data_IF_752644505475
#
_entry.id   IF_752644505475
#
_cell.length_a   1.000
_cell.length_b   1.000
_cell.length_c   1.000
_cell.angle_alpha   90.00
_cell.angle_beta   90.00
_cell.angle_gamma   90.00
#
_symmetry.space_group_name_H-M   'P 1'
#
loop_
_entity.id
_entity.type
_entity.pdbx_description
1 polymer ?
#
# COMPACT_ATOMS: atom_id res chain seq x y z
N UNK A 1 -43.19 13.74 -48.83
CA UNK A 1 -42.52 13.78 -49.22
C UNK A 1 -41.69 13.07 -48.13
N UNK A 2 -40.55 12.19 -47.95
CA UNK A 2 -40.10 11.16 -46.87
C UNK A 2 -38.98 10.64 -47.39
N UNK A 3 -37.90 11.51 -47.53
CA UNK A 3 -36.15 10.89 -47.35
C UNK A 3 -35.55 9.99 -46.96
N UNK A 4 -35.22 8.84 -46.86
CA UNK A 4 -34.41 7.92 -45.96
C UNK A 4 -33.25 7.80 -46.00
N UNK A 5 -32.09 8.03 -45.22
CA UNK A 5 -30.79 8.07 -45.21
C UNK A 5 -30.75 6.93 -44.60
N UNK A 6 -29.07 6.00 -45.91
CA UNK A 6 -28.92 4.61 -45.32
C UNK A 6 -27.67 4.76 -44.60
N UNK A 7 -27.78 3.31 -44.16
CA UNK A 7 -26.39 2.73 -43.49
C UNK A 7 -25.35 2.59 -44.46
N UNK A 8 -24.37 2.95 -43.86
CA UNK A 8 -22.55 2.87 -44.70
C UNK A 8 -21.94 1.19 -44.22
N UNK A 9 -21.56 0.21 -45.22
CA UNK A 9 -21.26 -1.26 -45.14
C UNK A 9 -19.98 -1.26 -44.80
N UNK A 10 -19.08 0.00 -44.69
CA UNK A 10 -17.64 0.00 -43.85
C UNK A 10 -17.24 -0.64 -42.61
N UNK A 11 -17.92 -0.73 -41.67
CA UNK A 11 -17.63 -0.81 -40.02
C UNK A 11 -17.95 -2.26 -39.97
N UNK A 12 -18.37 -2.74 -40.47
CA UNK A 12 -19.10 -4.10 -39.76
C UNK A 12 -17.74 -5.14 -40.56
N UNK A 13 -17.37 -5.14 -42.08
CA UNK A 13 -16.43 -5.91 -42.29
C UNK A 13 -15.17 -5.79 -41.94
N UNK A 14 -14.65 -4.57 -41.10
CA UNK A 14 -13.30 -4.21 -40.51
C UNK A 14 -13.04 -5.07 -39.12
N UNK A 15 -14.53 -5.21 -38.84
CA UNK A 15 -14.71 -5.95 -37.04
C UNK A 15 -14.70 -7.23 -37.51
N UNK A 16 -15.00 -8.02 -38.49
CA UNK A 16 -14.82 -8.98 -38.95
C UNK A 16 -13.57 -9.93 -39.58
N UNK A 17 -12.88 -9.02 -40.31
CA UNK A 17 -11.65 -9.20 -40.30
C UNK A 17 -10.49 -9.50 -39.54
N UNK A 18 -10.76 -8.31 -37.97
CA UNK A 18 -9.98 -8.28 -36.91
C UNK A 18 -10.07 -9.48 -36.12
N UNK A 19 -11.49 -10.13 -36.08
CA UNK A 19 -11.54 -11.24 -35.18
C UNK A 19 -10.81 -12.59 -36.17
N UNK A 20 -11.54 -12.72 -37.04
CA UNK A 20 -10.29 -13.83 -38.00
C UNK A 20 -8.83 -13.70 -38.13
N UNK A 21 -8.42 -12.61 -38.59
CA UNK A 21 -7.15 -12.17 -37.75
C UNK A 21 -6.67 -12.96 -36.31
N UNK A 22 -7.34 -12.46 -35.47
CA UNK A 22 -6.99 -13.14 -34.19
C UNK A 22 -7.21 -14.46 -33.76
N UNK A 23 -8.19 -15.43 -34.86
CA UNK A 23 -7.82 -16.91 -34.50
C UNK A 23 -6.83 -17.60 -34.86
N UNK A 24 -6.14 -17.24 -36.44
CA UNK A 24 -5.61 -17.68 -37.49
C UNK A 24 -4.07 -17.25 -36.34
N UNK A 25 -3.90 -16.04 -35.66
CA UNK A 25 -2.34 -16.07 -35.37
C UNK A 25 -2.04 -16.38 -33.49
N UNK A 26 -3.12 -17.27 -33.12
CA UNK A 26 -2.63 -17.82 -32.19
C UNK A 26 -2.16 -19.49 -32.40
N UNK A 27 -2.80 -19.66 -33.22
CA UNK A 27 -2.10 -21.16 -33.97
C UNK A 27 -0.93 -21.35 -34.95
N UNK A 28 -0.31 -20.29 -35.07
CA UNK A 28 0.85 -20.53 -35.74
C UNK A 28 2.00 -19.22 -35.50
N UNK A 29 3.36 -19.29 -35.36
CA UNK A 29 4.27 -18.20 -34.70
C UNK A 29 4.94 -17.52 -35.61
N UNK A 30 5.05 -18.38 -36.91
CA UNK A 30 6.23 -18.15 -37.70
C UNK A 30 6.20 -16.92 -38.84
N UNK A 31 4.72 -16.28 -38.80
CA UNK A 31 4.14 -15.29 -39.71
C UNK A 31 4.27 -14.46 -39.38
N UNK A 32 5.54 -14.09 -39.14
CA UNK A 32 5.45 -12.32 -38.38
C UNK A 32 6.74 -11.51 -39.89
N UNK A 33 7.54 -12.25 -40.79
CA UNK A 33 8.21 -11.44 -41.77
C UNK A 33 7.31 -11.29 -42.83
N UNK A 34 6.03 -10.97 -42.80
CA UNK A 34 6.06 -10.70 -44.14
C UNK A 34 4.31 -9.25 -43.78
N UNK A 35 4.32 -8.97 -42.85
CA UNK A 35 3.10 -8.23 -42.56
C UNK A 35 3.09 -6.56 -43.44
N UNK A 36 2.27 -6.22 -43.99
CA UNK A 36 2.07 -4.79 -43.88
C UNK A 36 2.67 -3.71 -42.32
N UNK A 37 3.87 -2.88 -43.17
CA UNK A 37 4.27 -2.10 -41.59
C UNK A 37 2.95 -1.27 -40.98
N UNK A 38 1.56 -1.18 -41.63
CA UNK A 38 0.54 -0.01 -40.52
C UNK A 38 0.10 -1.62 -39.32
N UNK A 39 0.28 -2.56 -40.02
CA UNK A 39 -0.05 -3.88 -39.11
C UNK A 39 0.72 -4.33 -38.51
N UNK A 40 1.84 -3.93 -38.37
CA UNK A 40 3.35 -3.98 -37.04
C UNK A 40 2.83 -3.20 -36.24
N UNK A 41 2.88 -1.64 -36.85
CA UNK A 41 2.11 -0.89 -35.99
C UNK A 41 1.01 -0.70 -34.85
N UNK A 42 0.10 -1.84 -35.73
CA UNK A 42 -1.42 -1.97 -34.99
C UNK A 42 -0.90 -3.29 -33.83
N UNK A 43 -0.13 -4.08 -34.18
CA UNK A 43 0.09 -4.92 -33.58
C UNK A 43 0.90 -4.45 -32.39
N UNK A 44 2.05 -3.48 -32.58
CA UNK A 44 3.19 -3.01 -31.62
C UNK A 44 2.27 -2.24 -30.58
N UNK A 45 1.14 -1.40 -31.15
CA UNK A 45 0.23 -0.64 -30.29
C UNK A 45 -0.98 -1.82 -29.35
N UNK A 46 -1.17 -2.92 -30.15
CA UNK A 46 -2.12 -4.19 -29.27
C UNK A 46 -0.90 -4.37 -27.80
N UNK A 47 0.36 -4.71 -28.46
CA UNK A 47 1.25 -5.38 -27.68
C UNK A 47 1.58 -4.03 -26.54
N UNK A 48 1.85 -2.82 -26.91
CA UNK A 48 1.63 -1.59 -25.80
C UNK A 48 0.75 -1.49 -25.00
N UNK A 49 -0.64 -2.16 -25.02
CA UNK A 49 -1.92 -1.93 -24.81
C UNK A 49 -1.84 -3.26 -23.24
N UNK A 50 -0.82 -4.28 -23.62
CA UNK A 50 -1.05 -5.10 -22.38
C UNK A 50 0.41 -4.95 -21.83
N UNK A 51 0.40 -3.69 -21.22
CA UNK A 51 1.06 -3.10 -20.33
C UNK A 51 1.35 -3.59 -18.73
N UNK A 52 1.63 -4.56 -18.05
CA UNK A 52 0.75 -4.90 -17.00
C UNK A 52 2.27 -4.84 -15.37
N UNK A 53 2.89 -3.64 -15.03
CA UNK A 53 3.27 -3.43 -13.72
C UNK A 53 2.26 -2.85 -12.99
N UNK A 54 2.83 -3.43 -11.74
CA UNK A 54 2.08 -4.19 -10.00
C UNK A 54 0.91 -4.76 -10.95
N UNK A 55 1.02 -6.12 -10.69
CA UNK A 55 -0.04 -6.81 -11.33
C UNK A 55 -0.63 -7.25 -9.86
N UNK A 56 -0.25 -7.31 -8.65
CA UNK A 56 -0.78 -7.95 -7.34
C UNK A 56 0.25 -7.07 -6.37
N UNK A 57 -1.01 -6.66 -5.14
CA UNK A 57 -0.37 -5.71 -4.13
C UNK A 57 -0.70 -6.72 -2.80
N UNK A 58 -0.05 -7.00 -1.98
CA UNK A 58 0.08 -7.80 -0.98
C UNK A 58 0.45 -6.67 0.46
N UNK A 59 -1.30 -6.51 1.01
CA UNK A 59 -0.93 -5.45 1.90
C UNK A 59 -1.22 -6.27 3.55
N UNK A 60 0.66 -5.69 4.23
CA UNK A 60 0.46 -6.70 5.81
C UNK A 60 0.38 -5.39 7.07
N UNK A 61 -0.11 -6.20 7.44
CA UNK A 61 -0.49 -5.16 8.93
C UNK A 61 1.00 -5.80 9.45
N UNK A 62 2.00 -4.67 10.70
CA UNK A 62 2.84 -5.09 11.54
C UNK A 62 2.33 -6.43 12.62
N UNK A 63 3.12 -6.65 12.93
CA UNK A 63 2.78 -7.49 14.08
C UNK A 63 2.29 -7.30 15.71
N UNK A 64 2.09 -8.12 16.63
CA UNK A 64 1.63 -7.07 18.16
C UNK A 64 2.81 -6.29 18.37
N UNK A 65 2.53 -5.23 18.91
CA UNK A 65 3.53 -4.09 19.47
C UNK A 65 3.06 -4.37 20.92
N UNK A 66 4.68 -3.62 21.20
CA UNK A 66 4.60 -2.94 22.72
C UNK A 66 3.09 -1.85 22.70
N UNK A 67 3.29 -1.33 23.69
CA UNK A 67 2.02 -0.67 24.19
C UNK A 67 2.58 0.88 24.27
N UNK A 68 1.57 2.09 23.97
CA UNK A 68 2.39 3.45 24.84
C UNK A 68 0.86 4.16 25.02
N UNK A 69 1.15 5.11 25.94
CA UNK A 69 0.09 5.69 26.55
C UNK A 69 0.31 7.52 25.66
N UNK A 70 -0.82 7.85 26.00
CA UNK A 70 -0.88 9.21 25.23
C UNK A 70 -1.64 10.01 26.15
N UNK A 71 -1.12 11.58 27.10
CA UNK A 71 -1.78 11.99 27.56
C UNK A 71 -2.09 13.09 26.96
N UNK A 72 -3.90 13.13 26.68
CA UNK A 72 -4.20 14.14 25.39
C UNK A 72 -4.25 15.57 26.28
N UNK A 73 -3.86 16.02 27.19
CA UNK A 73 -3.92 16.93 28.07
C UNK A 73 -2.82 18.04 27.57
N UNK A 74 -1.61 17.17 27.78
CA UNK A 74 -0.20 17.70 27.30
C UNK A 74 0.15 17.19 25.75
N UNK A 75 -0.20 16.27 25.15
CA UNK A 75 -0.35 15.42 24.02
C UNK A 75 1.45 14.89 23.57
N UNK A 76 1.57 13.99 25.71
CA UNK A 76 3.21 13.61 25.79
C UNK A 76 2.65 12.11 25.41
N UNK A 77 3.52 11.70 24.26
CA UNK A 77 3.56 9.99 24.45
C UNK A 77 4.61 9.70 25.57
N UNK A 78 3.63 8.27 26.38
CA UNK A 78 4.99 7.59 27.11
C UNK A 78 4.81 6.58 27.10
N UNK A 79 5.67 5.85 27.79
CA UNK A 79 6.01 3.75 27.50
C UNK A 79 6.78 3.74 28.85
N UNK A 80 6.18 2.37 29.13
CA UNK A 80 7.05 1.70 30.35
C UNK A 80 8.58 1.84 30.35
N UNK A 81 9.28 1.43 29.12
CA UNK A 81 10.15 0.89 28.64
C UNK A 81 10.55 1.88 27.08
N UNK A 82 12.27 2.49 27.62
CA UNK A 82 12.77 3.29 26.00
C UNK A 82 12.48 2.60 24.86
N UNK A 83 12.08 3.33 23.94
CA UNK A 83 11.84 2.63 22.70
C UNK A 83 13.00 2.62 21.33
N UNK A 84 13.69 1.75 20.80
CA UNK A 84 14.56 1.71 19.77
C UNK A 84 15.42 3.07 19.38
N UNK A 85 14.21 3.97 18.49
CA UNK A 85 14.66 4.67 17.80
C UNK A 85 14.33 5.73 19.14
N UNK A 86 14.52 5.99 20.33
CA UNK A 86 14.16 6.89 21.22
C UNK A 86 12.61 7.74 20.73
N UNK A 87 12.24 7.69 19.90
CA UNK A 87 10.74 8.19 18.96
C UNK A 87 9.43 7.98 20.20
N UNK A 88 9.06 8.99 20.04
CA UNK A 88 7.31 8.71 20.83
C UNK A 88 6.51 8.08 19.86
N UNK A 89 6.27 7.17 20.63
CA UNK A 89 5.34 6.28 19.63
C UNK A 89 5.35 5.35 18.47
N UNK A 90 6.94 4.86 18.82
CA UNK A 90 7.43 3.72 17.81
C UNK A 90 8.25 2.89 18.34
N UNK A 91 7.66 1.92 18.98
CA UNK A 91 7.82 0.92 19.95
C UNK A 91 8.18 -0.15 19.36
N UNK A 92 8.85 -1.11 19.56
CA UNK A 92 9.18 -2.85 18.58
C UNK A 92 7.98 -3.30 19.02
N UNK A 93 7.99 -4.62 18.32
CA UNK A 93 7.14 -5.87 18.45
C UNK A 93 7.37 -6.17 20.03
N UNK A 94 6.29 -7.12 20.24
CA UNK A 94 6.29 -7.88 21.87
C UNK A 94 6.48 -9.12 21.25
N UNK A 95 7.26 -9.98 22.28
CA UNK A 95 7.42 -11.49 21.83
C UNK A 95 6.61 -11.87 20.83
N UNK A 96 5.08 -11.65 21.40
CA UNK A 96 3.98 -12.44 20.45
C UNK A 96 3.89 -11.99 18.66
N UNK A 97 4.47 -10.69 18.93
CA UNK A 97 4.32 -9.77 17.24
C UNK A 97 5.96 -10.51 16.82
N UNK A 98 7.44 -10.74 17.20
CA UNK A 98 8.39 -11.13 17.11
C UNK A 98 7.96 -12.84 16.54
N UNK A 99 6.95 -13.40 16.93
CA UNK A 99 7.08 -15.05 16.62
C UNK A 99 5.78 -14.97 15.33
N UNK A 100 4.79 -13.56 15.51
CA UNK A 100 4.22 -13.61 14.19
C UNK A 100 4.80 -13.50 13.60
N UNK A 101 6.09 -12.16 13.23
CA UNK A 101 6.72 -11.71 11.96
C UNK A 101 7.50 -13.19 11.13
N UNK A 102 7.78 -14.02 12.32
CA UNK A 102 9.07 -15.32 11.92
C UNK A 102 7.85 -15.97 11.19
N UNK A 103 6.66 -16.69 11.51
CA UNK A 103 5.58 -17.05 10.59
C UNK A 103 5.54 -16.64 9.23
N UNK A 104 5.08 -15.27 9.50
CA UNK A 104 4.66 -14.41 8.32
C UNK A 104 5.93 -14.66 7.26
N UNK A 105 7.11 -14.64 7.68
CA UNK A 105 8.47 -14.40 7.12
C UNK A 105 8.44 -16.05 6.47
N UNK A 106 8.30 -17.14 7.27
CA UNK A 106 8.01 -18.43 6.13
C UNK A 106 7.24 -18.59 5.58
N UNK A 107 5.81 -17.69 5.35
CA UNK A 107 4.91 -17.79 4.35
C UNK A 107 5.41 -16.87 3.26
N UNK A 108 5.63 -15.61 3.64
CA UNK A 108 5.96 -14.61 2.51
C UNK A 108 7.23 -14.91 1.63
N UNK A 109 8.55 -15.33 2.08
CA UNK A 109 9.51 -16.01 1.42
C UNK A 109 9.34 -17.15 0.48
N UNK A 110 8.44 -17.84 0.98
CA UNK A 110 8.06 -19.35 -0.09
C UNK A 110 7.50 -18.68 -1.32
N UNK A 111 6.37 -17.73 -0.95
CA UNK A 111 4.93 -17.10 -1.90
C UNK A 111 5.48 -16.28 -2.69
N UNK A 112 6.87 -15.20 -2.05
CA UNK A 112 7.11 -14.18 -3.02
C UNK A 112 8.65 -15.03 -3.65
N UNK A 113 9.44 -15.74 -3.43
CA UNK A 113 10.90 -16.60 -4.19
C UNK A 113 10.82 -16.42 -4.95
N UNK A 114 10.08 -16.64 -5.83
CA UNK A 114 9.94 -16.61 -7.73
C UNK A 114 9.90 -15.00 -7.96
N UNK A 115 8.97 -14.26 -7.77
CA UNK A 115 8.98 -12.94 -7.96
C UNK A 115 10.34 -12.13 -7.53
N UNK A 116 10.77 -12.42 -6.04
CA UNK A 116 12.04 -11.92 -5.77
C UNK A 116 13.30 -12.43 -6.94
N UNK A 117 13.49 -14.06 -6.90
CA UNK A 117 14.64 -14.33 -7.96
C UNK A 117 14.39 -13.79 -9.60
N UNK A 118 13.21 -13.34 -9.94
CA UNK A 118 13.04 -12.87 -11.45
C UNK A 118 13.19 -11.11 -11.30
N UNK A 119 13.44 -10.32 -10.25
CA UNK A 119 13.17 -9.59 -10.16
C UNK A 119 12.43 -8.50 -10.08
N UNK A 120 10.71 -8.93 -9.74
CA UNK A 120 9.40 -8.33 -9.98
C UNK A 120 8.82 -8.37 -8.77
N UNK A 121 9.79 -8.32 -7.34
CA UNK A 121 9.15 -7.91 -6.33
C UNK A 121 9.51 -6.35 -5.81
N UNK A 122 8.81 -5.65 -5.45
CA UNK A 122 9.24 -4.44 -4.72
C UNK A 122 8.39 -4.60 -3.21
N UNK A 123 9.27 -3.71 -2.34
CA UNK A 123 8.83 -3.62 -0.81
C UNK A 123 9.00 -2.72 -0.42
N UNK A 124 7.40 -1.82 0.47
CA UNK A 124 7.60 -0.57 0.50
C UNK A 124 6.85 -0.89 2.07
N UNK A 125 7.31 -0.19 3.05
CA UNK A 125 7.20 0.20 4.68
C UNK A 125 6.43 1.58 4.81
N UNK A 126 5.90 1.59 5.98
CA UNK A 126 6.25 2.62 7.15
C UNK A 126 7.43 2.54 7.29
N UNK A 127 7.80 3.91 7.72
CA UNK A 127 9.13 3.44 8.61
C UNK A 127 9.24 3.51 10.36
N UNK A 128 7.60 3.58 10.67
CA UNK A 128 7.85 3.07 12.25
C UNK A 128 8.59 1.92 12.11
N UNK A 129 9.56 1.80 13.57
CA UNK A 129 10.45 0.50 13.43
C UNK A 129 9.25 -0.83 13.54
N UNK A 130 7.95 -1.28 14.23
CA UNK A 130 6.95 -2.20 14.15
C UNK A 130 7.16 -2.65 12.89
N UNK A 131 6.84 -1.47 11.97
CA UNK A 131 6.80 -2.28 10.56
C UNK A 131 8.12 -3.35 10.13
N UNK A 132 9.27 -2.35 10.14
CA UNK A 132 10.48 -2.99 9.25
C UNK A 132 10.81 -3.82 10.12
N UNK A 133 10.55 -3.90 11.57
CA UNK A 133 11.17 -5.36 12.57
C UNK A 133 9.78 -6.80 12.05
N UNK A 134 8.92 -6.36 11.26
CA UNK A 134 7.93 -7.14 10.93
C UNK A 134 8.35 -7.72 9.64
N UNK A 135 9.06 -6.72 9.28
CA UNK A 135 9.63 -7.18 7.66
C UNK A 135 10.72 -7.81 7.73
N UNK A 136 11.56 -7.40 8.42
CA UNK A 136 12.36 -8.34 8.70
C UNK A 136 12.97 -9.65 8.64
N UNK A 137 12.29 -10.50 9.30
CA UNK A 137 13.02 -12.15 9.27
C UNK A 137 12.44 -12.43 7.46
N UNK A 138 11.27 -11.75 6.85
CA UNK A 138 11.14 -12.23 5.29
C UNK A 138 12.08 -11.24 4.35
N UNK A 139 12.55 -9.88 4.79
CA UNK A 139 13.35 -9.45 4.03
C UNK A 139 15.04 -10.62 3.94
N UNK A 140 14.99 -10.65 4.77
CA UNK A 140 16.37 -11.52 5.07
C UNK A 140 16.35 -12.56 4.26
N UNK A 141 15.68 -13.62 4.65
CA UNK A 141 15.10 -14.90 4.15
C UNK A 141 14.79 -14.80 2.37
N UNK A 142 14.81 -13.94 1.61
CA UNK A 142 14.20 -13.59 0.62
C UNK A 142 15.67 -13.04 -0.10
N UNK A 143 16.48 -12.29 0.66
CA UNK A 143 17.77 -11.84 0.17
C UNK A 143 18.88 -12.94 0.29
N UNK A 144 18.81 -13.70 1.63
CA UNK A 144 19.61 -15.07 1.67
C UNK A 144 19.26 -15.93 0.32
N UNK A 145 17.82 -15.95 -0.26
CA UNK A 145 17.32 -16.93 -1.18
C UNK A 145 17.98 -16.36 -2.68
N UNK A 146 17.67 -14.95 -2.75
CA UNK A 146 18.43 -14.77 -4.01
C UNK A 146 20.31 -14.43 -3.77
N UNK A 147 20.90 -14.55 -3.13
CA UNK A 147 21.60 -14.31 -2.90
C UNK A 147 22.33 -12.72 -3.28
N UNK A 148 23.78 -12.71 -3.31
CA UNK A 148 24.36 -11.29 -3.88
C UNK A 148 24.74 -11.27 -4.84
N UNK A 149 23.63 -10.76 -5.56
CA UNK A 149 23.46 -10.26 -7.08
C UNK A 149 22.72 -9.01 -7.19
N UNK A 150 22.88 -8.28 -8.61
CA UNK A 150 21.94 -7.04 -8.51
C UNK A 150 20.58 -6.75 -8.57
N UNK A 151 19.82 -8.05 -7.94
CA UNK A 151 18.48 -8.74 -8.36
C UNK A 151 18.34 -8.23 -6.52
N UNK A 152 19.56 -8.49 -5.47
CA UNK A 152 19.40 -8.00 -4.02
C UNK A 152 19.34 -6.80 -3.89
N UNK A 153 19.64 -5.96 -4.76
CA UNK A 153 19.40 -4.40 -4.65
C UNK A 153 18.26 -3.73 -4.50
N UNK A 154 17.14 -4.79 -5.39
CA UNK A 154 15.67 -4.67 -5.97
C UNK A 154 14.97 -5.59 -4.17
N UNK A 155 15.30 -5.91 -3.70
CA UNK A 155 14.92 -6.15 -2.24
C UNK A 155 15.65 -4.88 -0.78
N UNK A 156 15.79 -3.92 -1.67
CA UNK A 156 15.42 -3.36 -0.29
C UNK A 156 14.65 -2.32 -0.37
N UNK A 157 13.82 -2.24 0.88
CA UNK A 157 12.59 -1.55 1.11
C UNK A 157 12.72 -0.13 1.60
N UNK A 158 11.70 0.41 0.38
CA UNK A 158 11.62 1.92 -0.14
C UNK A 158 10.34 2.34 1.56
N UNK A 159 10.97 3.82 2.15
CA UNK A 159 10.71 3.89 3.16
C UNK A 159 9.43 4.84 2.70
N UNK A 160 7.90 4.35 2.91
CA UNK A 160 6.65 5.68 2.52
C UNK A 160 5.89 6.03 3.53
N UNK A 161 5.93 7.47 3.50
CA UNK A 161 4.91 7.90 4.47
C UNK A 161 3.81 8.13 4.56
N UNK A 162 3.63 8.50 3.16
CA UNK A 162 2.16 8.44 3.02
C UNK A 162 1.15 7.32 2.84
N UNK A 163 1.51 6.26 3.05
CA UNK A 163 0.99 4.94 3.91
C UNK A 163 1.79 4.60 5.04
N UNK A 164 1.96 5.70 6.22
CA UNK A 164 2.38 5.80 7.37
C UNK A 164 1.42 5.47 8.57
N UNK A 165 1.46 5.56 9.89
CA UNK A 165 0.57 5.60 10.88
C UNK A 165 -0.41 6.37 10.43
N UNK A 166 -1.67 6.17 11.38
CA UNK A 166 -2.58 7.59 11.39
C UNK A 166 -2.32 7.75 12.74
N UNK A 167 -2.17 8.96 12.82
CA UNK A 167 -2.84 9.82 14.15
C UNK A 167 -3.38 10.95 14.00
N UNK A 168 -4.95 10.51 15.19
CA UNK A 168 -5.81 11.50 15.06
C UNK A 168 -5.35 13.23 15.01
N UNK A 169 -6.25 13.92 14.69
CA UNK A 169 -6.24 15.52 14.15
C UNK A 169 -5.71 16.34 15.70
N UNK A 170 -4.82 16.47 16.15
CA UNK A 170 -4.65 17.29 17.54
C UNK A 170 -4.22 18.75 17.41
N UNK A 171 -4.21 19.35 18.70
CA UNK A 171 -3.45 20.24 18.52
C UNK A 171 -1.92 21.18 18.94
N UNK A 172 -1.44 19.27 18.93
CA UNK A 172 -0.10 19.60 19.13
C UNK A 172 0.47 18.51 18.30
N UNK A 173 1.77 18.40 17.70
CA UNK A 173 2.52 17.92 16.98
C UNK A 173 2.46 16.34 17.24
N UNK A 174 2.44 15.89 15.98
CA UNK A 174 2.26 14.27 15.93
C UNK A 174 3.88 13.41 15.63
N UNK A 175 3.92 11.98 16.41
CA UNK A 175 5.10 11.63 16.14
C UNK A 175 5.14 11.80 15.00
N UNK A 176 6.43 11.80 14.67
CA UNK A 176 6.74 11.06 13.04
C UNK A 176 7.84 9.66 13.37
N UNK A 177 8.08 8.66 12.40
CA UNK A 177 9.29 7.71 12.48
C UNK A 177 10.96 8.36 12.01
N UNK A 178 11.68 7.87 12.54
CA UNK A 178 13.28 8.18 12.04
C UNK A 178 13.15 8.40 10.47
N UNK A 179 14.31 9.01 9.66
CA UNK A 179 14.30 8.94 9.22
C UNK A 179 15.25 7.84 8.30
N UNK A 180 15.24 7.10 6.79
CA UNK A 180 16.20 6.19 6.48
C UNK A 180 17.36 5.84 6.79
N UNK A 181 18.25 7.10 6.80
CA UNK A 181 19.65 6.93 7.34
C UNK A 181 19.59 6.71 9.11
N UNK A 182 19.00 7.17 9.82
CA UNK A 182 18.80 6.74 11.46
C UNK A 182 18.31 5.02 11.49
N UNK A 183 17.44 4.44 10.46
CA UNK A 183 16.86 3.05 10.59
C UNK A 183 17.53 2.26 10.23
N UNK A 184 18.63 2.41 9.22
CA UNK A 184 19.72 1.58 8.72
C UNK A 184 20.73 1.02 9.99
N UNK A 185 20.76 1.86 10.87
CA UNK A 185 21.58 1.63 12.15
C UNK A 185 20.56 -0.04 12.61
N UNK A 186 19.84 -0.45 12.20
CA UNK A 186 18.97 -1.60 12.93
C UNK A 186 18.16 -2.25 11.65
N UNK A 187 18.17 -1.93 10.11
CA UNK A 187 17.89 -2.54 9.48
C UNK A 187 18.10 -1.65 8.09
N UNK A 188 19.89 -2.50 7.83
CA UNK A 188 20.27 -2.41 6.55
C UNK A 188 20.11 -2.65 5.42
N UNK A 189 18.87 -2.82 5.03
CA UNK A 189 17.70 -3.08 3.65
C UNK A 189 17.10 -2.14 3.56
N UNK A 190 16.91 -0.85 4.33
CA UNK A 190 15.69 0.27 4.02
C UNK A 190 16.99 0.81 2.79
N UNK A 191 16.10 1.28 2.21
CA UNK A 191 16.90 2.65 0.73
C UNK A 191 16.86 3.82 1.31
N UNK A 192 18.48 4.18 1.62
CA UNK A 192 18.17 5.93 1.76
C UNK A 192 18.20 6.83 0.75
N UNK A 193 18.01 6.26 -0.44
CA UNK A 193 17.88 7.36 -2.01
C UNK A 193 16.69 7.15 -2.19
N UNK A 194 15.75 6.20 -1.57
CA UNK A 194 14.53 6.24 -1.78
C UNK A 194 13.40 7.67 -0.90
N UNK A 195 13.39 8.39 -2.27
CA UNK A 195 12.18 9.49 -1.00
C UNK A 195 10.82 9.23 -1.01
N UNK A 196 10.30 9.55 0.16
CA UNK A 196 9.17 9.46 0.19
C UNK A 196 7.57 9.95 -0.62
N UNK A 197 7.15 9.28 -1.09
CA UNK A 197 5.89 10.67 -2.20
C UNK A 197 5.24 11.63 -1.27
N UNK A 198 4.87 11.19 -0.47
CA UNK A 198 3.77 12.21 0.64
C UNK A 198 4.26 12.04 1.87
N UNK A 199 3.87 13.48 2.64
CA UNK A 199 4.36 13.52 3.96
C UNK A 199 2.90 13.69 4.95
N UNK A 200 2.67 12.46 5.67
CA UNK A 200 1.46 13.63 7.09
C UNK A 200 1.54 14.45 7.39
N UNK A 201 0.33 15.15 7.24
CA UNK A 201 0.33 16.36 8.40
C UNK A 201 0.65 16.53 9.40
N UNK A 202 1.50 17.50 10.00
CA UNK A 202 2.33 17.38 11.34
C UNK A 202 1.51 17.50 12.48
N UNK A 203 0.03 17.87 12.21
CA UNK A 203 -1.26 17.91 13.28
C UNK A 203 -2.55 16.49 13.40
N UNK A 204 -1.97 15.84 12.43
CA UNK A 204 -2.75 14.39 12.42
C UNK A 204 -4.23 14.63 11.74
N UNK A 205 -4.55 14.11 11.44
CA UNK A 205 -5.88 13.86 10.44
C UNK A 205 -7.42 13.40 10.79
N UNK A 206 -8.14 13.70 10.22
CA UNK A 206 -9.58 13.40 10.27
C UNK A 206 -9.50 11.87 9.55
N UNK A 207 -10.31 11.03 9.46
CA UNK A 207 -10.52 9.58 9.42
C UNK A 207 -10.61 10.02 7.56
N UNK A 208 -11.36 10.77 6.86
CA UNK A 208 -11.15 10.95 5.56
C UNK A 208 -10.65 11.58 5.27
N UNK A 209 -9.22 12.46 5.63
CA UNK A 209 -8.01 12.73 5.33
C UNK A 209 -7.17 12.18 5.51
N UNK A 210 -7.22 11.18 6.17
CA UNK A 210 -6.14 9.71 6.43
C UNK A 210 -6.75 9.29 4.85
N UNK A 211 -8.18 8.66 4.97
CA UNK A 211 -8.33 7.97 3.57
C UNK A 211 -7.94 8.35 2.18
N UNK A 212 -7.98 10.12 1.64
CA UNK A 212 -7.42 10.67 0.71
C UNK A 212 -5.71 10.86 0.69
N UNK A 213 -5.36 10.66 2.07
CA UNK A 213 -3.61 10.61 2.12
C UNK A 213 -3.32 9.07 1.43
N UNK A 214 -3.86 8.04 1.77
CA UNK A 214 -3.14 6.78 1.84
C UNK A 214 -3.90 6.44 0.14
N UNK A 215 -4.98 6.80 -0.36
CA UNK A 215 -5.14 6.72 -1.41
C UNK A 215 -4.02 7.75 -2.71
N UNK A 216 -3.57 8.76 -2.50
CA UNK A 216 -2.79 9.72 -3.60
C UNK A 216 -1.42 8.83 -2.75
N UNK A 217 -0.70 8.68 -1.74
CA UNK A 217 0.30 7.78 -1.21
C UNK A 217 0.08 6.15 -2.33
N UNK A 218 -0.86 5.59 -2.38
CA UNK A 218 -0.73 4.22 -2.94
C UNK A 218 -0.97 4.44 -4.45
N UNK A 219 -1.24 5.55 -4.84
CA UNK A 219 -1.43 5.74 -6.33
C UNK A 219 -0.11 6.21 -6.92
N UNK A 220 0.39 7.14 -6.05
CA UNK A 220 2.09 7.32 -6.55
C UNK A 220 2.87 6.72 -6.46
N UNK A 221 2.71 5.54 -5.42
CA UNK A 221 3.86 4.05 -5.28
C UNK A 221 3.24 3.39 -6.47
N UNK A 222 2.41 3.01 -6.73
CA UNK A 222 1.60 1.88 -7.73
C UNK A 222 2.52 2.96 -9.38
N UNK A 223 2.42 4.46 -9.22
CA UNK A 223 2.86 5.01 -10.80
C UNK A 223 4.16 4.85 -10.66
N UNK A 224 4.91 5.07 -9.62
CA UNK A 224 6.55 4.81 -9.54
C UNK A 224 7.05 3.85 -10.01
N UNK A 225 6.74 2.66 -9.69
CA UNK A 225 6.84 0.84 -9.89
C UNK A 225 6.60 0.68 -11.27
N UNK A 226 5.01 1.30 -11.46
CA UNK A 226 4.83 1.35 -12.95
C UNK A 226 5.95 1.88 -13.73
N UNK A 227 6.00 2.83 -13.84
CA UNK A 227 7.00 4.28 -14.56
C UNK A 227 8.70 3.35 -14.60
N UNK A 228 9.31 2.56 -13.16
CA UNK A 228 10.19 2.23 -13.23
C UNK A 228 10.44 0.87 -13.84
N UNK A 229 9.60 -0.04 -14.24
CA UNK A 229 9.46 -1.18 -14.90
C UNK A 229 8.88 -0.65 -16.42
N UNK A 230 8.59 0.16 -16.27
CA UNK A 230 8.26 0.79 -18.47
C UNK A 230 9.57 1.58 -19.06
N UNK A 231 10.42 2.16 -17.62
CA UNK A 231 11.76 3.17 -18.26
C UNK A 231 12.61 1.87 -18.41
N UNK A 232 13.05 0.63 -17.34
CA UNK A 232 13.69 -0.49 -17.98
C UNK A 232 13.66 -1.08 -18.52
N UNK A 233 12.04 -1.24 -19.77
CA UNK A 233 11.98 -1.76 -20.50
C UNK A 233 10.72 -2.98 -20.46
N UNK A 234 10.94 -2.98 -19.22
CA UNK A 234 10.45 -4.62 -18.66
C UNK A 234 8.84 -4.00 -18.49
N UNK A 235 8.25 -2.89 -19.28
CA UNK A 235 7.00 -2.93 -18.39
C UNK A 235 5.86 -3.84 -19.04
N UNK A 236 6.11 -4.63 -19.65
CA UNK A 236 5.26 -6.32 -19.67
C UNK A 236 5.43 -7.05 -18.72
N UNK A 237 6.47 -7.10 -18.06
CA UNK A 237 6.20 -7.80 -16.76
C UNK A 237 5.70 -7.40 -15.33
N UNK A 238 4.56 -8.44 -15.17
CA UNK A 238 3.91 -8.80 -13.66
C UNK A 238 4.95 -8.19 -12.89
N UNK A 239 4.81 -7.17 -11.60
CA UNK A 239 5.46 -7.14 -10.47
C UNK A 239 4.20 -7.23 -9.64
N UNK A 240 4.77 -7.64 -8.25
CA UNK A 240 4.32 -7.96 -7.12
C UNK A 240 4.78 -7.11 -6.22
N UNK A 241 3.92 -6.09 -5.48
CA UNK A 241 4.29 -5.46 -4.11
C UNK A 241 3.92 -5.11 -3.02
N UNK A 242 5.13 -5.56 -2.15
CA UNK A 242 4.28 -5.51 -0.98
C UNK A 242 4.62 -5.07 0.35
N UNK A 243 3.60 -4.54 0.88
CA UNK A 243 3.43 -3.21 1.92
C UNK A 243 3.19 -3.18 3.30
N UNK A 244 4.04 -2.98 3.84
CA UNK A 244 3.70 -2.99 5.37
C UNK A 244 3.61 -1.20 6.21
N UNK A 245 2.12 -1.69 6.44
CA UNK A 245 1.35 -0.33 7.29
C UNK A 245 1.03 -1.18 8.88
N UNK A 246 0.22 -0.06 8.91
CA UNK A 246 -0.74 -0.01 10.53
C UNK A 246 -1.97 -0.25 10.21
N UNK A 247 -2.81 -0.36 10.95
CA UNK A 247 -4.35 -0.85 11.39
C UNK A 247 -5.09 -0.11 10.30
N UNK A 248 -5.00 1.24 10.80
CA UNK A 248 -5.89 2.40 10.63
C UNK A 248 -5.26 2.68 8.76
N UNK A 249 -3.79 2.36 8.44
CA UNK A 249 -3.57 2.91 6.57
C UNK A 249 -3.82 1.55 6.55
N UNK A 250 -4.25 0.37 6.47
CA UNK A 250 -4.45 -1.10 5.73
C UNK A 250 -6.00 -1.08 5.30
N UNK A 251 -6.83 -0.78 6.49
CA UNK A 251 -8.15 -0.42 6.07
C UNK A 251 -8.66 0.56 5.14
N UNK A 252 -7.81 1.76 5.03
CA UNK A 252 -8.20 3.08 4.24
C UNK A 252 -7.65 2.77 2.91
N UNK A 253 -6.20 1.49 2.54
CA UNK A 253 -5.97 1.14 1.41
C UNK A 253 -6.36 -0.08 0.82
N UNK A 254 -7.45 -0.52 1.45
CA UNK A 254 -8.70 -1.77 1.04
C UNK A 254 -9.75 -1.08 0.20
N UNK A 255 -9.77 0.09 1.38
CA UNK A 255 -11.28 1.37 0.79
C UNK A 255 -10.62 1.87 -1.08
N UNK A 256 -9.10 2.31 -0.69
CA UNK A 256 -8.83 3.42 -1.41
C UNK A 256 -8.27 2.24 -2.99
N UNK A 257 -8.48 1.02 -2.64
CA UNK A 257 -7.81 0.45 -3.76
C UNK A 257 -8.80 -0.18 -4.55
N UNK A 258 -9.83 -0.65 -3.90
CA UNK A 258 -11.47 -0.95 -4.17
C UNK A 258 -12.39 0.06 -4.69
N UNK A 259 -12.19 1.63 -4.42
CA UNK A 259 -13.35 2.75 -4.02
C UNK A 259 -14.18 2.11 -3.58
N UNK A 260 -14.36 1.26 -2.77
CA UNK A 260 -15.44 0.93 -1.71
C UNK A 260 -15.05 1.53 -0.55
N UNK A 261 -15.67 2.82 -0.34
CA UNK A 261 -15.51 3.54 0.94
C UNK A 261 -17.33 3.04 1.68
N UNK A 262 -17.63 2.65 2.89
CA UNK A 262 -18.86 3.25 3.23
C UNK A 262 -19.20 4.63 3.64
N UNK A 263 -20.51 4.22 3.43
CA UNK A 263 -21.07 5.87 4.40
C UNK A 263 -20.91 5.60 5.64
N UNK A 264 -20.70 4.90 6.46
CA UNK A 264 -20.41 4.99 7.57
C UNK A 264 -19.27 4.29 8.07
N UNK A 265 -18.28 4.93 8.21
CA UNK A 265 -16.43 4.83 8.22
C UNK A 265 -16.19 3.59 9.58
N UNK A 266 -17.56 3.56 10.29
CA UNK A 266 -17.64 2.75 11.44
C UNK A 266 -18.20 0.85 10.75
N UNK A 267 -18.30 0.64 9.53
CA UNK A 267 -18.55 -0.38 9.20
C UNK A 267 -17.52 -1.06 9.09
N UNK A 268 -17.47 -2.10 9.12
CA UNK A 268 -16.70 -3.51 9.25
C UNK A 268 -16.18 -4.18 7.98
N UNK A 269 -15.63 -3.57 6.92
CA UNK A 269 -15.44 -4.06 5.43
C UNK A 269 -14.32 -5.01 5.47
N UNK A 270 -13.33 -4.26 5.66
CA UNK A 270 -11.52 -5.19 5.37
C UNK A 270 -11.04 -5.39 6.82
N UNK A 271 -10.90 -6.40 7.26
CA UNK A 271 -10.29 -7.33 8.26
C UNK A 271 -9.02 -6.60 8.27
N UNK A 272 -8.77 -6.50 9.55
CA UNK A 272 -7.43 -6.17 9.95
C UNK A 272 -6.58 -6.65 11.48
N UNK A 273 -5.95 -7.41 11.25
CA UNK A 273 -5.50 -8.59 12.57
C UNK A 273 -3.60 -8.11 12.27
N UNK A 274 -2.94 -8.63 13.16
CA UNK A 274 -1.74 -8.33 12.95
C UNK A 274 -0.98 -9.25 12.75
N UNK A 275 -0.13 -8.76 11.59
CA UNK A 275 0.61 -9.88 10.75
C UNK A 275 -0.81 -10.53 9.91
N UNK A 276 -1.83 -9.78 9.56
CA UNK A 276 -2.62 -10.61 8.40
C UNK A 276 -2.16 -9.77 7.43
N UNK A 277 -2.74 -10.77 6.33
CA UNK A 277 -2.22 -10.27 4.84
C UNK A 277 -3.35 -10.27 4.12
N UNK A 278 -3.52 -8.94 3.40
CA UNK A 278 -4.49 -8.77 2.76
C UNK A 278 -3.90 -8.79 0.91
N UNK A 279 -4.50 -9.87 0.22
CA UNK A 279 -4.40 -10.01 -1.80
C UNK A 279 -5.38 -8.75 -1.85
N UNK A 280 -4.43 -7.73 -3.37
CA UNK A 280 -5.38 -6.73 -3.56
C UNK A 280 -5.07 -7.73 -5.57
N UNK A 281 -5.47 -7.64 -6.63
CA UNK A 281 -5.63 -7.75 -7.99
C UNK A 281 -5.42 -6.91 -8.86
N UNK A 282 -5.24 -6.38 -9.69
CA UNK A 282 -5.40 -5.00 -10.42
C UNK A 282 -6.26 -5.25 -11.49
N UNK A 283 -7.48 -4.90 -11.44
CA UNK A 283 -8.64 -4.84 -12.64
C UNK A 283 -8.12 -3.82 -14.30
N UNK A 284 -7.46 -3.16 -14.23
CA UNK A 284 -7.41 -2.58 -15.28
C UNK A 284 -6.17 -1.14 -14.93
N UNK A 285 -4.88 -1.35 -16.00
CA UNK A 285 -3.91 -0.61 -15.98
C UNK A 285 -4.46 0.89 -16.62
N UNK A 286 -4.34 2.30 -15.76
CA UNK A 286 -4.85 3.58 -16.63
C UNK A 286 -4.04 3.24 -17.69
N UNK A 287 -4.79 3.67 -19.03
CA UNK A 287 -4.17 4.26 -20.54
C UNK A 287 -3.23 5.74 -20.16
N UNK A 288 -2.50 5.35 -21.35
CA UNK A 288 -1.76 6.63 -21.14
C UNK A 288 -2.22 7.88 -21.62
N UNK A 289 -1.70 8.46 -20.59
CA UNK A 289 -2.35 9.92 -20.16
C UNK A 289 -3.74 9.51 -19.16
N UNK A 290 -3.68 8.96 -18.44
CA UNK A 290 -4.83 8.80 -17.07
C UNK A 290 -4.14 8.73 -15.98
N UNK A 291 -4.89 9.59 -15.13
CA UNK A 291 -3.95 9.94 -13.59
C UNK A 291 -3.93 8.69 -12.95
N UNK A 292 -3.33 8.56 -12.39
CA UNK A 292 -3.05 6.90 -11.34
C UNK A 292 -4.37 7.48 -9.93
N UNK A 293 -4.12 8.46 -10.06
CA UNK A 293 -5.01 9.48 -8.90
C UNK A 293 -5.83 10.61 -8.97
N UNK A 294 -7.57 10.40 -8.66
CA UNK A 294 -8.13 11.43 -8.92
C UNK A 294 -8.91 11.80 -7.64
N UNK A 295 -9.32 13.16 -7.25
CA UNK A 295 -9.59 13.27 -6.02
C UNK A 295 -11.20 12.35 -5.61
N UNK A 296 -11.94 12.46 -6.97
CA UNK A 296 -12.86 11.42 -6.75
C UNK A 296 -12.72 9.72 -6.49
N UNK A 297 -11.79 9.14 -6.24
CA UNK A 297 -11.28 8.05 -6.30
C UNK A 297 -12.34 7.31 -5.63
N UNK A 298 -12.86 7.66 -4.82
CA UNK A 298 -14.14 7.20 -4.47
C UNK A 298 -15.35 6.75 -5.20
N UNK A 299 -15.63 7.38 -6.26
CA UNK A 299 -16.69 7.15 -7.13
C UNK A 299 -16.00 6.40 -8.38
N UNK A 300 -14.83 6.68 -8.86
CA UNK A 300 -14.13 6.38 -9.57
C UNK A 300 -13.54 4.81 -9.80
N UNK A 301 -13.54 3.86 -8.69
CA UNK A 301 -13.32 2.75 -8.51
C UNK A 301 -12.30 2.35 -7.89
N UNK A 302 -11.37 3.10 -7.29
CA UNK A 302 -10.57 3.49 -7.08
C UNK A 302 -9.42 3.60 -7.20
N UNK A 303 -8.37 3.50 -6.59
CA UNK A 303 -7.12 4.81 -7.18
C UNK A 303 -6.06 3.69 -8.40
N UNK A 304 -5.46 4.10 -9.18
CA UNK A 304 -4.68 2.98 -10.41
C UNK A 304 -5.14 2.21 -10.64
N UNK A 305 -6.67 2.63 -11.31
CA UNK A 305 -7.40 1.31 -12.68
C UNK A 305 -8.29 0.41 -11.73
N UNK A 306 -8.19 0.43 -10.59
CA UNK A 306 -8.98 -0.21 -9.48
C UNK A 306 -8.28 -1.71 -9.03
N UNK A 307 -9.16 -2.40 -8.04
CA UNK A 307 -8.35 -3.60 -7.50
C UNK A 307 -9.48 -4.69 -7.01
N UNK A 308 -9.70 -5.38 -7.10
CA UNK A 308 -10.30 -6.80 -6.51
C UNK A 308 -9.41 -7.60 -5.19
N UNK A 309 -10.22 -7.34 -4.52
CA UNK A 309 -9.59 -7.97 -3.07
C UNK A 309 -9.44 -9.50 -3.08
N UNK A 310 -8.92 -10.34 -3.19
CA UNK A 310 -8.69 -11.75 -3.53
C UNK A 310 -8.30 -12.50 -1.50
N UNK A 311 -7.62 -11.62 -0.68
CA UNK A 311 -7.79 -11.87 0.34
C UNK A 311 -8.02 -10.99 1.04
N UNK A 312 -8.34 -11.08 2.45
CA UNK A 312 -8.78 -9.70 3.46
C UNK A 312 -8.12 -10.14 4.55
N UNK A 313 -7.16 -10.06 5.11
CA UNK A 313 -6.63 -9.79 6.36
C UNK A 313 -6.54 -11.39 6.57
N UNK A 314 -6.06 -12.54 6.10
CA UNK A 314 -5.92 -13.72 6.18
C UNK A 314 -4.48 -14.06 7.33
N UNK A 315 -5.16 -14.59 8.29
CA UNK A 315 -4.28 -15.04 8.92
C UNK A 315 -4.13 -16.23 9.22
N UNK A 316 -4.39 -17.26 8.18
CA UNK A 316 -3.92 -18.55 8.54
C UNK A 316 -2.71 -19.23 8.21
N UNK A 317 -1.36 -18.38 8.10
CA UNK A 317 0.11 -19.04 8.13
C UNK A 317 0.47 -18.40 9.48
N UNK A 318 -0.58 -18.14 10.40
CA UNK A 318 -0.21 -18.08 11.92
C UNK A 318 -0.78 -18.91 12.70
N UNK A 319 0.27 -20.00 13.64
CA UNK A 319 -0.04 -20.71 14.51
C UNK A 319 -1.52 -20.05 15.84
N UNK A 320 -1.52 -18.81 15.90
CA UNK A 320 -1.91 -18.13 16.79
C UNK A 320 -3.50 -17.31 16.46
N UNK A 321 -3.74 -18.06 14.61
CA UNK A 321 -4.92 -17.71 14.41
C UNK A 321 -5.05 -16.03 14.48
N UNK A 322 -6.30 -14.89 14.15
CA UNK A 322 -6.56 -13.82 13.99
C UNK A 322 -6.63 -13.18 15.18
N UNK A 323 -5.70 -11.93 15.50
CA UNK A 323 -5.51 -11.49 16.81
C UNK A 323 -5.62 -10.29 16.51
N UNK A 324 -6.01 -9.20 17.79
CA UNK A 324 -5.74 -7.84 17.97
C UNK A 324 -6.81 -7.09 16.41
N UNK A 325 -7.61 -7.22 16.40
CA UNK A 325 -8.50 -7.08 15.00
C UNK A 325 -8.61 -6.13 15.50
N UNK A 326 -8.77 -4.86 14.44
CA UNK A 326 -8.96 -2.97 14.47
C UNK A 326 -10.09 -3.06 13.28
N UNK A 327 -11.16 -2.16 13.64
CA UNK A 327 -11.33 -1.34 12.62
C UNK A 327 -11.81 0.13 13.04
N UNK A 328 -12.38 0.78 12.58
CA UNK A 328 -12.72 2.44 12.49
C UNK A 328 -13.64 2.76 13.79
N UNK A 329 -13.72 3.04 14.79
CA UNK A 329 -14.73 3.97 15.42
C UNK A 329 -14.92 5.22 15.76
N UNK A 330 -15.98 5.37 15.25
CA UNK A 330 -16.36 6.83 15.27
C UNK A 330 -15.66 8.48 16.27
N UNK A 331 -15.64 7.93 17.44
CA UNK A 331 -14.67 8.61 18.41
C UNK A 331 -13.56 8.78 17.94
N UNK A 332 -12.58 7.96 17.41
CA UNK A 332 -11.26 7.93 16.79
C UNK A 332 -11.51 9.15 15.81
N UNK A 333 -12.18 10.02 15.73
CA UNK A 333 -12.32 11.17 14.89
C UNK A 333 -11.67 12.35 15.52
N UNK A 334 -11.38 12.36 16.49
CA UNK A 334 -10.29 13.17 17.97
C UNK A 334 -10.79 14.49 17.76
N UNK A 335 -11.98 15.06 17.52
CA UNK A 335 -12.11 16.54 17.30
C UNK A 335 -12.59 16.85 18.95
N UNK A 336 -12.38 15.78 20.14
CA UNK A 336 -12.40 15.70 21.64
C UNK A 336 -11.33 16.34 22.03
N UNK A 337 -9.81 16.44 21.17
CA UNK A 337 -8.81 17.54 21.96
C UNK A 337 -8.78 19.15 22.07
N UNK A 338 -10.01 19.36 21.06
CA UNK A 338 -10.51 20.80 21.89
C UNK A 338 -11.00 21.45 22.97
N UNK A 339 -11.82 19.66 23.25
CA UNK A 339 -12.68 20.60 24.57
C UNK A 339 -11.54 20.14 26.03
N UNK A 340 -10.68 19.54 25.72
CA UNK A 340 -9.60 19.46 26.71
C UNK A 340 -9.21 20.58 27.05
N UNK A 341 -8.55 21.45 25.67
CA UNK A 341 -8.10 22.93 25.94
C UNK A 341 -9.05 23.75 26.49
N UNK A 342 -10.72 23.80 26.71
CA UNK A 342 -11.36 24.28 27.29
C UNK A 342 -11.43 24.46 28.90
N UNK A 343 -10.86 22.78 29.24
CA UNK A 343 -11.17 22.94 30.72
C UNK A 343 -9.52 23.37 31.41
N UNK A 344 -9.44 24.34 31.68
CA UNK A 344 -8.76 24.45 32.00
C UNK A 344 -8.11 24.41 33.44
N UNK A 345 -6.63 24.01 33.42
CA UNK A 345 -6.75 23.91 35.10
C UNK A 345 -6.89 24.03 35.91
N UNK A 346 -7.95 23.75 37.08
CA UNK A 346 -8.53 24.01 38.10
C UNK A 346 -7.70 23.78 38.88
N UNK A 347 -6.48 24.61 39.69
CA UNK A 347 -5.27 24.03 40.41
C UNK A 347 -6.40 24.22 42.10
N UNK A 348 -6.97 23.20 42.92
CA UNK A 348 -7.49 23.30 43.69
C UNK A 348 -6.46 23.77 45.15
N UNK A 349 -6.29 25.37 44.82
CA UNK A 349 -5.48 25.90 45.86
C UNK A 349 -6.04 25.48 47.13
N UNK A 350 -6.00 24.09 47.35
CA UNK A 350 -6.17 23.94 49.48
C UNK A 350 -5.32 24.91 50.24
N UNK A 351 -6.24 25.57 50.65
CA UNK A 351 -5.94 26.96 51.62
C UNK A 351 -5.78 25.99 53.15
N UNK A 352 -4.26 26.04 53.30
CA UNK A 352 -4.61 25.53 54.58
C UNK A 352 -4.71 26.99 55.61
N UNK A 353 -5.94 26.62 56.35
CA UNK A 353 -5.94 27.97 57.28
C UNK A 353 -5.90 27.26 58.77
N UNK A 354 -5.47 27.68 59.64
CA UNK A 354 -4.32 27.65 60.61
C UNK A 354 -4.56 26.68 61.57
#
# INVERSE_FOLDING_TARGET
MRSKEGHSPRGTKICDALRNTRRQYLANPTLIDNLPSYIFSQLNLIRLASKMPVSQILLLRHGHRQPWSLNPATGEYSSREPFPTGLPADPPLAPEGVSQSEETAKHLSRYLKEHADQGRLRIYSSLFYRCLETLRPSVVALRDAVGDSSVSYNLQVRGETGVGEWFGRAWFIQPRPADAAQLRKFFPWVDENYEPKLTPVDKGEKIHELHDRVAKGLALVIEDVDNEFAAAGKGDQEVTLLLCSHAAAIIASGRALTGNVPVDYNEIDFGCFTSGISKFVRKKVPAAGEAYFSDDWRNSGGVAGGWDCELNSDTSHLSGGPQNGWHFQGDQAFDSYEAASKMGITELSGSRDP
#
